data_IF_615044883424
#
_entry.id   IF_615044883424
#
_cell.length_a   1.000
_cell.length_b   1.000
_cell.length_c   1.000
_cell.angle_alpha   90.00
_cell.angle_beta   90.00
_cell.angle_gamma   90.00
#
_symmetry.space_group_name_H-M   'P 1'
#
loop_
_entity.id
_entity.type
_entity.pdbx_description
1 polymer ?
#
# COMPACT_ATOMS: atom_id res chain seq x y z
N UNK A 1 29.84 27.07 11.47
CA UNK A 1 29.79 27.78 10.43
C UNK A 1 28.32 28.02 10.55
N UNK A 2 28.01 29.50 10.95
CA UNK A 2 26.50 29.86 10.54
C UNK A 2 26.76 30.65 9.53
N UNK A 3 24.94 30.37 8.54
CA UNK A 3 24.19 30.86 7.67
C UNK A 3 24.96 32.44 7.83
N UNK A 4 25.49 32.90 6.24
CA UNK A 4 25.70 34.21 5.80
C UNK A 4 24.86 35.46 6.20
N UNK A 5 23.37 35.06 6.45
CA UNK A 5 22.29 36.22 6.68
C UNK A 5 21.32 35.33 7.62
N UNK A 6 21.64 36.04 9.33
CA UNK A 6 20.87 35.48 10.13
C UNK A 6 19.65 36.28 9.90
N UNK A 7 18.22 35.50 10.12
CA UNK A 7 17.31 36.59 10.22
C UNK A 7 16.10 36.78 8.97
N UNK A 8 16.81 36.25 7.67
CA UNK A 8 15.69 36.30 6.89
C UNK A 8 14.62 35.20 6.54
N UNK A 9 13.80 35.80 7.07
CA UNK A 9 11.92 35.19 7.31
C UNK A 9 11.88 34.85 5.02
N UNK A 10 11.35 33.76 4.96
CA UNK A 10 10.97 33.31 3.59
C UNK A 10 9.61 34.60 3.22
N UNK A 11 9.66 34.63 2.18
CA UNK A 11 8.23 36.10 1.53
C UNK A 11 7.37 34.61 1.62
N UNK A 12 6.41 35.76 2.03
CA UNK A 12 5.19 35.33 1.62
C UNK A 12 4.74 34.46 0.93
N UNK A 13 3.51 33.40 1.05
CA UNK A 13 3.70 32.06 -0.05
C UNK A 13 2.52 32.62 -1.50
N UNK A 14 2.38 34.30 -1.46
CA UNK A 14 2.26 34.45 -2.84
C UNK A 14 3.11 35.53 -3.62
N UNK A 15 4.21 36.13 -2.82
CA UNK A 15 5.61 36.38 -3.12
C UNK A 15 7.24 34.92 -3.23
N UNK A 16 6.56 33.92 -3.16
CA UNK A 16 7.48 33.36 -3.19
C UNK A 16 8.14 32.91 -4.87
N UNK A 17 8.71 32.24 -4.98
CA UNK A 17 8.86 32.57 -6.55
C UNK A 17 8.71 30.89 -7.28
N UNK A 18 8.02 31.24 -8.51
CA UNK A 18 7.62 30.12 -9.34
C UNK A 18 8.01 28.43 -8.57
N UNK A 19 9.83 28.40 -8.97
CA UNK A 19 10.07 26.97 -7.96
C UNK A 19 9.50 26.42 -6.91
N UNK A 20 8.57 26.90 -6.09
CA UNK A 20 8.05 26.76 -5.21
C UNK A 20 6.09 26.44 -5.18
N UNK A 21 6.00 27.43 -6.28
CA UNK A 21 4.45 27.75 -5.80
C UNK A 21 3.64 27.19 -7.61
N UNK A 22 4.31 27.11 -8.62
CA UNK A 22 3.83 27.12 -9.61
C UNK A 22 4.46 26.09 -10.65
N UNK A 23 5.53 25.66 -10.15
CA UNK A 23 6.25 24.63 -10.68
C UNK A 23 5.47 23.44 -10.38
N UNK A 24 5.12 22.71 -11.51
CA UNK A 24 4.52 21.19 -10.79
C UNK A 24 5.58 20.17 -9.91
N UNK A 25 5.27 19.69 -8.89
CA UNK A 25 6.43 18.38 -8.28
C UNK A 25 7.35 17.72 -9.84
N UNK A 26 8.76 17.84 -9.29
CA UNK A 26 9.32 17.04 -10.16
C UNK A 26 8.79 15.95 -10.28
N UNK A 27 9.38 15.29 -11.37
CA UNK A 27 8.46 13.90 -11.82
C UNK A 27 9.15 12.74 -10.97
N UNK A 28 9.90 13.01 -9.98
CA UNK A 28 10.81 11.87 -9.40
C UNK A 28 11.96 11.83 -10.75
N UNK A 29 12.83 10.32 -10.00
CA UNK A 29 13.66 9.55 -11.26
C UNK A 29 12.48 7.95 -11.20
N UNK A 30 11.74 8.38 -10.95
CA UNK A 30 11.26 6.79 -11.10
C UNK A 30 10.19 6.80 -12.87
N UNK A 31 9.84 5.98 -13.39
CA UNK A 31 9.28 5.86 -14.56
C UNK A 31 8.02 5.91 -14.43
N UNK A 32 7.16 6.40 -14.78
CA UNK A 32 5.70 6.50 -14.83
C UNK A 32 5.24 5.08 -14.84
N UNK A 33 5.68 4.17 -15.64
CA UNK A 33 5.01 3.01 -15.86
C UNK A 33 6.05 1.95 -14.71
N UNK A 34 6.17 1.47 -13.90
CA UNK A 34 7.02 0.18 -13.63
C UNK A 34 6.33 -1.20 -14.13
N UNK A 35 7.34 -1.49 -15.33
CA UNK A 35 6.90 -3.06 -15.94
C UNK A 35 6.27 -4.07 -14.70
N UNK A 36 5.29 -4.95 -14.52
CA UNK A 36 4.79 -5.59 -13.90
C UNK A 36 6.37 -6.35 -13.82
N UNK A 37 6.63 -7.09 -12.51
CA UNK A 37 7.32 -7.64 -12.11
C UNK A 37 7.27 -9.00 -13.07
N UNK A 38 8.13 -9.80 -13.62
CA UNK A 38 8.66 -10.88 -14.52
C UNK A 38 8.19 -12.29 -13.78
N UNK A 39 7.81 -12.13 -12.35
CA UNK A 39 7.44 -13.34 -11.53
C UNK A 39 6.19 -13.22 -10.94
N UNK A 40 5.08 -12.38 -11.34
CA UNK A 40 4.12 -12.12 -10.68
C UNK A 40 3.02 -12.72 -10.61
N UNK A 41 2.81 -13.68 -11.73
CA UNK A 41 1.51 -14.71 -12.75
C UNK A 41 1.65 -15.72 -12.78
N UNK A 42 3.44 -16.19 -13.04
CA UNK A 42 3.44 -18.00 -12.71
C UNK A 42 3.64 -18.55 -12.03
N UNK A 43 4.08 -17.92 -10.65
CA UNK A 43 4.52 -18.86 -9.51
C UNK A 43 3.14 -18.67 -8.62
N UNK A 44 2.05 -18.18 -8.76
CA UNK A 44 1.21 -17.65 -7.43
C UNK A 44 0.77 -19.66 -7.25
N UNK A 45 0.37 -20.59 -8.14
CA UNK A 45 0.20 -21.64 -8.24
C UNK A 45 0.92 -22.67 -7.51
N UNK A 46 2.06 -22.87 -7.35
CA UNK A 46 3.95 -22.71 -7.12
C UNK A 46 3.61 -22.40 -5.88
N UNK A 47 4.01 -21.45 -4.86
CA UNK A 47 3.49 -20.33 -4.09
C UNK A 47 2.89 -21.65 -3.11
N UNK A 48 1.68 -21.61 -3.17
CA UNK A 48 0.32 -22.33 -2.66
C UNK A 48 0.51 -24.16 -2.67
N UNK A 49 1.29 -24.64 -3.94
CA UNK A 49 1.06 -26.30 -4.33
C UNK A 49 1.38 -27.13 -3.07
N UNK A 50 2.31 -26.77 -1.65
CA UNK A 50 2.28 -27.64 -1.04
C UNK A 50 1.30 -26.47 0.72
N UNK A 51 0.95 -26.06 0.57
CA UNK A 51 -0.20 -25.31 1.32
C UNK A 51 -1.18 -26.26 1.31
N UNK A 52 -1.47 -27.22 2.47
CA UNK A 52 -2.81 -27.82 2.67
C UNK A 52 -3.33 -27.70 3.62
N UNK A 53 -4.78 -27.16 3.67
CA UNK A 53 -5.41 -26.80 4.50
C UNK A 53 -5.27 -27.29 5.97
N UNK A 54 -5.68 -26.98 6.99
CA UNK A 54 -5.24 -26.85 8.55
C UNK A 54 -6.41 -28.16 8.92
N UNK A 55 -6.31 -29.30 9.35
CA UNK A 55 -7.00 -30.37 9.75
C UNK A 55 -8.27 -29.67 10.33
N UNK A 56 -9.39 -30.43 10.29
CA UNK A 56 -10.71 -29.91 10.65
C UNK A 56 -10.68 -29.86 12.68
N UNK A 57 -10.97 -28.48 13.08
CA UNK A 57 -11.17 -28.55 14.41
C UNK A 57 -12.14 -29.58 14.60
N UNK A 58 -12.25 -30.29 16.37
CA UNK A 58 -13.44 -31.40 16.70
C UNK A 58 -14.07 -30.77 16.91
N UNK A 59 -14.49 -29.50 17.03
CA UNK A 59 -16.15 -28.98 17.10
C UNK A 59 -16.58 -28.06 16.35
N UNK A 60 -15.85 -28.33 14.88
CA UNK A 60 -16.70 -27.55 14.38
C UNK A 60 -17.99 -28.15 13.26
N UNK A 61 -18.55 -29.22 13.59
CA UNK A 61 -19.71 -30.11 13.10
C UNK A 61 -20.43 -29.91 14.23
N UNK A 62 -20.32 -29.20 15.51
CA UNK A 62 -20.89 -29.34 16.60
C UNK A 62 -21.32 -27.34 16.72
N UNK A 63 -20.86 -26.38 16.35
CA UNK A 63 -21.08 -25.51 16.07
C UNK A 63 -21.68 -25.16 14.74
N UNK A 64 -21.03 -25.65 13.77
CA UNK A 64 -22.09 -25.83 12.26
C UNK A 64 -23.48 -25.80 12.71
N UNK A 65 -23.34 -27.41 13.04
CA UNK A 65 -24.86 -27.99 13.40
C UNK A 65 -25.56 -26.99 14.38
N UNK A 66 -25.35 -26.22 14.93
CA UNK A 66 -25.75 -25.34 15.90
C UNK A 66 -26.60 -24.31 15.46
N UNK A 67 -25.71 -23.40 14.13
CA UNK A 67 -26.12 -22.42 13.84
C UNK A 67 -26.85 -22.73 12.00
N UNK A 68 -27.11 -23.91 11.50
CA UNK A 68 -27.02 -24.53 10.05
C UNK A 68 -29.20 -24.60 10.79
N UNK A 69 -29.76 -24.57 12.09
CA UNK A 69 -31.02 -24.80 12.09
C UNK A 69 -31.22 -22.83 12.71
N UNK A 70 -31.49 -22.28 12.22
CA UNK A 70 -31.98 -21.02 12.03
C UNK A 70 -31.60 -19.65 11.50
N UNK A 71 -31.09 -19.74 10.14
CA UNK A 71 -31.02 -18.82 9.03
C UNK A 71 -32.69 -18.92 8.35
N UNK A 72 -33.42 -18.41 8.77
CA UNK A 72 -34.50 -17.58 7.83
C UNK A 72 -35.12 -16.56 8.82
N UNK A 73 -35.16 -15.54 7.54
CA UNK A 73 -35.82 -14.29 7.60
C UNK A 73 -36.76 -14.19 8.90
#
# INVERSE_FOLDING_TARGET
MSAPNPGRQSPSPERQSGAQQQDPPSQGKAQPQYAPPEHDVQDQAAQTANLSSNPKHPLEDIESAKFSKGGVA
#
